data_IF_752633816092
#
_entry.id   IF_752633816092
#
_cell.length_a   1.000
_cell.length_b   1.000
_cell.length_c   1.000
_cell.angle_alpha   90.00
_cell.angle_beta   90.00
_cell.angle_gamma   90.00
#
_symmetry.space_group_name_H-M   'P 1'
#
loop_
_entity.id
_entity.type
_entity.pdbx_description
1 polymer ?
#
# COMPACT_ATOMS: atom_id res chain seq x y z
N UNK A 1 -11.23 -11.10 13.33
CA UNK A 1 -11.28 -9.68 13.57
C UNK A 1 -11.95 -8.75 13.32
N UNK A 2 -12.78 -8.64 14.23
CA UNK A 2 -14.09 -7.64 13.73
C UNK A 2 -13.75 -6.26 13.03
N UNK A 3 -14.31 -5.65 12.04
CA UNK A 3 -14.27 -4.14 11.59
C UNK A 3 -14.44 -3.51 12.63
N UNK A 4 -13.51 -2.61 13.59
CA UNK A 4 -13.18 -1.74 13.85
C UNK A 4 -13.15 -0.09 13.58
N UNK A 5 -14.08 0.19 12.09
CA UNK A 5 -13.78 1.00 11.47
C UNK A 5 -15.18 1.75 11.89
N UNK A 6 -16.04 1.30 12.58
CA UNK A 6 -17.41 1.48 12.63
C UNK A 6 -18.70 1.70 11.86
N UNK A 7 -17.99 1.00 10.26
CA UNK A 7 -19.08 1.06 9.22
C UNK A 7 -19.23 0.21 9.55
N UNK A 8 -20.86 -0.09 9.65
CA UNK A 8 -21.55 -1.18 8.97
C UNK A 8 -21.42 -1.48 7.26
N UNK A 9 -20.65 -2.62 6.65
CA UNK A 9 -21.01 -2.43 5.90
C UNK A 9 -21.61 -3.39 4.36
N UNK A 10 -23.25 -2.12 4.87
CA UNK A 10 -24.08 -2.75 4.24
C UNK A 10 -23.92 -2.14 2.32
N UNK A 11 -23.17 -1.30 2.12
CA UNK A 11 -22.92 -0.16 0.87
C UNK A 11 -21.38 -1.24 -0.13
N UNK A 12 -22.26 -1.52 -1.06
CA UNK A 12 -21.43 -2.09 -1.99
C UNK A 12 -20.64 -0.81 -2.46
N UNK A 13 -19.06 -0.85 -1.99
CA UNK A 13 -18.30 -0.11 -2.27
C UNK A 13 -18.36 0.59 -3.80
N UNK A 14 -18.71 -0.41 -4.91
CA UNK A 14 -18.42 -0.41 -6.28
C UNK A 14 -19.69 1.18 -6.77
N UNK A 15 -20.12 2.12 -6.04
CA UNK A 15 -20.82 2.68 -6.24
C UNK A 15 -20.46 4.44 -5.91
N UNK A 16 -19.19 4.08 -5.15
CA UNK A 16 -18.55 5.38 -4.60
C UNK A 16 -17.76 5.88 -5.72
N UNK A 17 -18.03 6.66 -6.74
CA UNK A 17 -17.31 7.66 -7.03
C UNK A 17 -15.69 7.79 -6.94
N UNK A 18 -14.92 6.34 -7.08
CA UNK A 18 -14.05 6.09 -7.12
C UNK A 18 -12.59 6.52 -8.19
N UNK A 19 -13.91 6.88 -9.36
CA UNK A 19 -13.04 7.62 -10.50
C UNK A 19 -12.79 9.04 -10.34
N UNK A 20 -13.15 9.35 -9.36
CA UNK A 20 -13.31 11.16 -9.51
C UNK A 20 -11.78 11.40 -9.13
N UNK A 21 -11.19 12.43 -10.32
CA UNK A 21 -10.37 13.05 -9.80
C UNK A 21 -8.94 12.83 -8.32
N UNK A 22 -10.08 13.64 -7.31
CA UNK A 22 -9.90 13.59 -5.52
C UNK A 22 -9.73 12.42 -5.33
N UNK A 23 -9.91 11.63 -5.57
CA UNK A 23 -10.00 10.28 -4.51
C UNK A 23 -8.59 9.22 -5.67
N UNK A 24 -8.43 9.34 -7.06
CA UNK A 24 -6.93 9.05 -7.23
C UNK A 24 -6.48 9.75 -6.94
N UNK A 25 -6.35 10.96 -6.35
CA UNK A 25 -5.52 11.53 -5.90
C UNK A 25 -4.62 11.15 -4.46
N UNK A 26 -5.71 11.09 -3.52
CA UNK A 26 -5.71 10.48 -2.66
C UNK A 26 -5.01 8.96 -2.43
N UNK A 27 -5.95 7.77 -3.04
CA UNK A 27 -5.37 6.50 -3.75
C UNK A 27 -3.94 6.47 -4.15
N UNK A 28 -3.32 7.73 -4.86
CA UNK A 28 -2.27 7.78 -5.30
C UNK A 28 -1.02 8.14 -4.16
N UNK A 29 -1.55 9.20 -3.07
CA UNK A 29 -0.69 9.35 -1.89
C UNK A 29 -0.13 8.15 -1.09
N UNK A 30 -1.82 7.40 -0.72
CA UNK A 30 -1.37 6.78 0.39
C UNK A 30 -0.56 5.13 -0.69
N UNK A 31 -0.61 5.11 -1.56
CA UNK A 31 0.32 3.90 -1.69
C UNK A 31 1.41 4.51 -1.75
N UNK A 32 1.83 5.47 -2.15
CA UNK A 32 3.43 5.87 -2.00
C UNK A 32 3.74 6.16 -0.74
N UNK A 33 2.48 6.51 0.02
CA UNK A 33 3.70 6.17 1.46
C UNK A 33 3.07 4.90 1.63
N UNK A 34 2.04 3.92 1.69
CA UNK A 34 1.60 2.99 3.18
C UNK A 34 2.64 1.87 2.40
N UNK A 35 2.70 1.45 0.81
CA UNK A 35 3.31 0.64 0.38
C UNK A 35 5.00 0.41 0.82
N UNK A 36 5.36 1.59 0.05
CA UNK A 36 7.05 1.03 0.26
C UNK A 36 7.53 1.30 2.51
N UNK A 37 6.67 1.63 3.23
CA UNK A 37 6.51 1.23 4.75
C UNK A 37 5.67 0.52 5.39
N UNK A 38 5.07 -0.16 4.35
CA UNK A 38 4.83 -2.05 4.65
C UNK A 38 5.68 -2.74 4.36
N UNK A 39 6.33 -2.81 2.77
CA UNK A 39 7.41 -3.12 2.30
C UNK A 39 8.60 -3.38 3.62
N UNK A 40 8.98 -2.35 3.60
CA UNK A 40 10.11 -1.86 4.59
C UNK A 40 10.18 -2.53 5.85
N UNK A 41 8.98 -2.53 6.32
CA UNK A 41 8.68 -3.11 8.02
C UNK A 41 8.16 -4.76 7.69
N UNK A 42 7.62 -5.04 6.58
CA UNK A 42 7.57 -6.58 6.90
C UNK A 42 8.47 -7.42 6.28
N UNK A 43 9.45 -6.71 5.52
CA UNK A 43 10.80 -7.66 5.83
C UNK A 43 11.40 -7.56 6.80
N UNK A 44 11.71 -6.44 7.63
CA UNK A 44 12.09 -6.15 8.65
C UNK A 44 12.18 -7.54 9.73
N UNK A 45 13.38 -8.15 10.51
CA UNK A 45 13.35 -8.34 11.62
C UNK A 45 12.73 -7.74 12.99
N UNK A 46 12.26 -8.40 13.70
CA UNK A 46 11.26 -8.19 14.91
C UNK A 46 12.36 -7.54 15.46
N UNK A 47 11.92 -6.26 15.97
CA UNK A 47 12.86 -4.86 16.83
C UNK A 47 13.54 -3.70 16.34
N UNK A 48 14.04 -4.91 15.14
CA UNK A 48 14.88 -3.91 14.06
C UNK A 48 14.51 -2.30 13.73
N UNK A 49 15.61 -1.38 13.89
CA UNK A 49 14.64 -0.07 13.34
C UNK A 49 14.95 0.07 12.08
N UNK A 50 13.81 0.13 11.45
CA UNK A 50 13.96 0.20 9.70
C UNK A 50 13.61 2.01 9.57
N UNK A 51 14.42 2.33 8.66
CA UNK A 51 14.04 3.53 8.11
C UNK A 51 13.76 3.53 6.57
N UNK A 52 12.37 4.79 6.30
CA UNK A 52 11.91 4.37 4.46
C UNK A 52 11.99 6.10 4.08
N UNK A 53 12.38 6.02 3.23
CA UNK A 53 12.04 7.59 2.25
C UNK A 53 11.02 7.16 1.78
N UNK A 54 10.00 8.57 1.77
CA UNK A 54 9.12 8.31 0.63
C UNK A 54 9.22 9.68 -0.60
N UNK A 55 9.26 9.13 -1.88
CA UNK A 55 8.89 10.21 -2.83
C UNK A 55 7.46 10.53 -3.32
N UNK A 56 6.97 11.72 -3.25
CA UNK A 56 5.45 12.31 -3.55
C UNK A 56 5.86 12.68 -5.05
N UNK A 57 4.69 12.96 -5.99
CA UNK A 57 4.35 13.11 -6.73
C UNK A 57 4.27 14.86 -7.07
N UNK A 58 4.36 15.40 -6.31
CA UNK A 58 4.69 16.70 -6.12
C UNK A 58 6.20 17.11 -5.69
N UNK A 59 7.04 16.59 -6.06
CA UNK A 59 8.49 16.29 -5.84
C UNK A 59 9.25 16.31 -3.98
N UNK A 60 7.38 16.23 -3.09
CA UNK A 60 8.32 16.30 -1.80
C UNK A 60 9.15 14.69 -1.44
N UNK A 61 9.97 15.28 -0.61
CA UNK A 61 10.56 13.64 -0.01
C UNK A 61 10.17 13.70 1.63
N UNK A 62 9.55 12.39 2.40
CA UNK A 62 10.34 12.72 3.63
C UNK A 62 10.92 11.43 4.46
N UNK A 63 11.08 11.06 5.16
CA UNK A 63 11.64 9.84 5.87
C UNK A 63 10.90 9.58 7.18
N UNK A 64 10.58 8.81 7.50
CA UNK A 64 9.78 7.71 8.57
C UNK A 64 11.08 6.64 9.30
N UNK A 65 11.54 6.74 10.53
CA UNK A 65 12.00 5.93 11.42
C UNK A 65 11.35 5.35 12.30
N UNK A 66 11.08 3.83 12.36
CA UNK A 66 10.08 3.05 13.51
C UNK A 66 11.22 1.97 14.21
N UNK A 67 10.67 1.24 15.06
CA UNK A 67 10.88 0.10 15.97
C UNK A 67 9.88 -0.83 15.05
N UNK A 68 10.52 -1.88 14.15
CA UNK A 68 9.71 -2.81 13.12
C UNK A 68 8.63 -3.44 14.00
N UNK A 69 7.37 -3.60 13.90
CA UNK A 69 6.41 -4.53 14.68
C UNK A 69 5.88 -5.89 13.91
N UNK A 70 5.62 -6.66 14.50
CA UNK A 70 5.11 -8.12 14.05
C UNK A 70 3.49 -7.37 13.03
N UNK A 71 2.97 -6.42 13.11
CA UNK A 71 1.70 -6.17 12.27
C UNK A 71 1.69 -6.36 11.07
N UNK A 72 2.85 -5.08 10.79
CA UNK A 72 2.96 -4.52 9.49
C UNK A 72 3.27 -5.88 8.69
N UNK A 73 3.94 -6.92 9.27
CA UNK A 73 4.67 -8.07 8.13
C UNK A 73 2.99 -8.93 7.78
N UNK A 74 1.99 -8.98 8.91
CA UNK A 74 1.15 -9.93 8.63
C UNK A 74 -0.06 -9.06 7.58
N UNK A 75 0.31 -7.69 7.64
CA UNK A 75 -0.34 -6.75 6.96
C UNK A 75 0.16 -7.09 5.29
N UNK A 76 1.02 -7.25 5.27
CA UNK A 76 1.95 -7.16 3.48
C UNK A 76 1.82 -8.50 3.41
N UNK A 77 1.90 -9.75 3.82
CA UNK A 77 1.99 -10.99 3.45
C UNK A 77 0.14 -11.36 3.37
N UNK A 78 -0.71 -10.22 3.96
CA UNK A 78 -2.23 -10.60 3.34
C UNK A 78 -2.58 -9.83 2.37
N UNK A 79 -1.73 -8.41 1.93
CA UNK A 79 -1.69 -7.87 0.51
C UNK A 79 -1.09 -8.78 -0.51
N UNK A 80 -0.18 -9.37 -0.19
CA UNK A 80 0.84 -10.07 -1.29
C UNK A 80 0.10 -11.35 -1.65
N UNK A 81 -1.06 -11.65 -0.72
CA UNK A 81 -1.70 -13.56 -1.07
C UNK A 81 -2.93 -13.04 -2.08
N UNK A 82 -3.41 -11.53 -1.66
CA UNK A 82 -4.62 -10.80 -2.56
C UNK A 82 -4.00 -10.60 -3.81
N UNK A 83 -3.08 -10.09 -3.85
CA UNK A 83 -2.24 -9.64 -5.18
C UNK A 83 -1.91 -10.79 -6.54
N UNK A 84 -2.06 -11.39 -5.77
CA UNK A 84 -0.98 -13.02 -6.35
C UNK A 84 -2.59 -13.21 -6.93
N UNK A 85 -4.07 -13.36 -6.08
CA UNK A 85 -4.91 -13.95 -6.58
C UNK A 85 -5.53 -13.01 -7.82
N UNK A 86 -5.52 -11.64 -8.56
CA UNK A 86 -5.19 -10.89 -9.18
C UNK A 86 -4.89 -11.46 -10.68
N UNK A 87 -5.55 -11.32 -11.27
CA UNK A 87 -5.16 -11.13 -13.00
C UNK A 87 -4.54 -9.93 -13.87
N UNK A 88 -3.39 -10.22 -15.03
CA UNK A 88 -2.45 -9.11 -14.72
C UNK A 88 -3.85 -8.02 -15.44
N UNK A 89 -4.77 -8.32 -15.93
CA UNK A 89 -6.09 -7.05 -16.50
C UNK A 89 -5.92 -6.66 -14.65
N UNK A 90 -6.26 -6.83 -14.13
CA UNK A 90 -7.05 -6.34 -13.04
C UNK A 90 -5.90 -5.60 -12.20
N UNK A 91 -4.66 -6.27 -11.76
CA UNK A 91 -3.22 -5.44 -11.25
C UNK A 91 -3.10 -4.20 -11.93
N UNK A 92 -3.31 -4.23 -13.70
CA UNK A 92 -2.91 -3.07 -14.23
C UNK A 92 -4.15 -1.94 -14.02
N UNK A 93 -5.11 -2.70 -13.77
CA UNK A 93 -6.64 -1.30 -13.18
C UNK A 93 -5.83 -0.97 -11.82
N UNK A 94 -5.18 -1.54 -11.15
CA UNK A 94 -4.91 -1.07 -10.06
C UNK A 94 -3.97 0.00 -9.98
N UNK A 95 -2.85 -0.32 -10.91
CA UNK A 95 -1.84 0.56 -11.04
C UNK A 95 -2.15 2.07 -11.55
N UNK A 96 -3.24 2.01 -12.85
CA UNK A 96 -3.79 2.90 -13.40
C UNK A 96 -4.33 4.42 -12.38
N UNK A 97 -5.19 3.50 -11.19
CA UNK A 97 -5.71 3.71 -10.24
C UNK A 97 -4.83 4.82 -9.08
N UNK A 98 -4.06 3.73 -8.38
CA UNK A 98 -3.01 4.36 -7.21
C UNK A 98 -1.43 4.32 -7.46
N UNK A 99 -1.05 4.32 -9.44
CA UNK A 99 0.24 4.48 -9.44
C UNK A 99 0.94 3.25 -9.01
N UNK A 100 2.44 3.51 -9.50
CA UNK A 100 3.13 1.87 -9.47
C UNK A 100 3.68 1.28 -8.11
N UNK A 101 3.31 2.10 -7.26
CA UNK A 101 3.61 2.00 -5.70
C UNK A 101 3.33 0.12 -5.24
N UNK A 102 2.03 -0.50 -5.40
CA UNK A 102 1.55 -1.26 -5.25
C UNK A 102 2.37 -2.45 -6.26
N UNK A 103 2.36 -2.39 -7.21
CA UNK A 103 3.28 -3.70 -8.01
C UNK A 103 4.94 -3.26 -7.86
N UNK A 104 5.32 -2.44 -7.67
CA UNK A 104 7.15 -2.61 -7.06
C UNK A 104 7.29 -3.03 -5.75
N UNK A 105 6.17 -2.80 -4.96
CA UNK A 105 6.08 -3.35 -3.70
C UNK A 105 5.79 -4.80 -3.50
N UNK A 106 5.07 -5.33 -4.51
CA UNK A 106 4.17 -6.73 -4.05
C UNK A 106 5.28 -8.00 -5.58
N UNK A 107 5.21 -7.36 -6.55
CA UNK A 107 5.60 -8.09 -7.52
C UNK A 107 7.32 -8.62 -7.71
N UNK A 108 7.59 -8.47 -6.22
CA UNK A 108 9.24 -9.29 -6.23
C UNK A 108 10.15 -8.40 -7.09
N UNK A 109 9.50 -7.26 -7.50
CA UNK A 109 10.72 -6.74 -8.61
C UNK A 109 11.34 -5.25 -8.56
N UNK A 110 11.29 -4.71 -7.31
CA UNK A 110 11.65 -3.69 -6.54
C UNK A 110 12.33 -3.80 -5.47
N UNK A 111 13.62 -3.89 -6.11
CA UNK A 111 15.00 -2.69 -6.12
C UNK A 111 15.27 -1.97 -5.10
N UNK A 112 16.26 -2.27 -4.92
CA UNK A 112 17.51 -1.21 -4.05
C UNK A 112 16.71 0.25 -4.10
N UNK A 113 16.23 0.69 -2.76
CA UNK A 113 16.42 1.90 -2.18
C UNK A 113 17.82 1.85 -1.91
#
# INVERSE_FOLDING_TARGET
>A
MDDLSGLETDVDWKSLYMDTPAVKKILKLISAMYMPYLTANGKATRGAWVEVEFHLDDGQTFRHKEKFGPYQKKCLDDLERHYEQLTASQRREIATLVGPYIGRCLDGSGSKL
#
